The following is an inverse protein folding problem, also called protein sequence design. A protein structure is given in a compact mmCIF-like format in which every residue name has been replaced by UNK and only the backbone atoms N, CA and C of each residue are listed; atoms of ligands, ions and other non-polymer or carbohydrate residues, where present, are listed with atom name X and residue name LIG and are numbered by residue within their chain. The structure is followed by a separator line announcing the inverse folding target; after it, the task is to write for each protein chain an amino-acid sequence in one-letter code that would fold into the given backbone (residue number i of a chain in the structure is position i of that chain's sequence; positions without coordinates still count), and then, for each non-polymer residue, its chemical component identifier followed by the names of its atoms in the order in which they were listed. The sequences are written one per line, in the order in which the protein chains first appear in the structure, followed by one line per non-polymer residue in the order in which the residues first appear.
data_IF_178134837554
#
_entry.id   IF_178134837554
#
_cell.length_a   1.000
_cell.length_b   1.000
_cell.length_c   1.000
_cell.angle_alpha   90.00
_cell.angle_beta   90.00
_cell.angle_gamma   90.00
#
_symmetry.space_group_name_H-M   'P 1'
#
loop_
_entity.id
_entity.type
_entity.pdbx_description
1 polymer ?
#
# COMPACT_ATOMS: atom_id res chain seq x y z
N UNK A 1 -41.44 -27.34 44.61
CA UNK A 1 -40.76 -28.31 43.77
C UNK A 1 -40.79 -28.63 42.43
N UNK A 2 -40.87 -27.90 41.46
CA UNK A 2 -39.57 -27.40 41.03
C UNK A 2 -39.17 -28.55 39.89
N UNK A 3 -38.90 -28.31 38.90
CA UNK A 3 -37.79 -28.18 37.96
C UNK A 3 -38.61 -27.91 36.22
N UNK A 4 -38.65 -26.67 35.68
CA UNK A 4 -38.60 -26.61 34.39
C UNK A 4 -36.92 -26.66 33.83
N UNK A 5 -36.78 -27.49 32.83
CA UNK A 5 -35.60 -27.65 32.38
C UNK A 5 -35.44 -26.70 31.12
N UNK A 6 -34.55 -25.40 31.23
CA UNK A 6 -34.36 -24.20 30.30
C UNK A 6 -33.58 -24.59 29.34
N UNK A 7 -33.90 -24.82 28.21
CA UNK A 7 -33.03 -25.24 27.21
C UNK A 7 -32.35 -24.10 26.66
N UNK A 8 -30.78 -23.79 27.08
CA UNK A 8 -30.53 -22.18 26.42
C UNK A 8 -29.80 -23.08 25.27
N UNK A 9 -30.26 -22.56 24.29
CA UNK A 9 -29.67 -22.56 22.57
C UNK A 9 -28.61 -21.56 22.59
N UNK A 10 -27.34 -21.86 23.30
CA UNK A 10 -26.49 -20.37 22.40
C UNK A 10 -26.14 -20.81 20.89
N UNK A 11 -26.68 -19.77 20.24
CA UNK A 11 -26.44 -19.70 18.96
C UNK A 11 -24.70 -18.81 18.95
N UNK A 12 -24.02 -19.16 18.25
CA UNK A 12 -22.68 -19.26 17.87
C UNK A 12 -23.10 -18.20 16.79
N UNK A 13 -23.63 -17.22 16.81
CA UNK A 13 -23.12 -16.12 15.71
C UNK A 13 -21.51 -16.18 15.33
N UNK A 14 -21.43 -17.26 14.14
CA UNK A 14 -20.09 -17.07 13.36
C UNK A 14 -19.98 -15.75 12.74
N UNK A 15 -19.45 -14.67 12.93
CA UNK A 15 -19.53 -13.70 12.05
C UNK A 15 -18.71 -14.06 11.09
N UNK A 16 -19.27 -14.32 9.91
CA UNK A 16 -18.70 -14.16 8.68
C UNK A 16 -17.32 -13.40 8.41
N UNK A 17 -16.27 -12.86 9.11
CA UNK A 17 -14.90 -12.43 8.61
C UNK A 17 -15.19 -11.85 7.12
N UNK A 18 -15.58 -11.79 6.35
CA UNK A 18 -15.08 -11.67 4.92
C UNK A 18 -13.86 -11.29 5.00
N UNK A 19 -12.83 -11.58 4.68
CA UNK A 19 -11.52 -11.38 4.25
C UNK A 19 -11.56 -10.17 3.45
N UNK A 20 -10.86 -9.63 3.78
CA UNK A 20 -10.31 -8.06 3.08
C UNK A 20 -10.20 -8.49 1.99
N UNK A 21 -10.08 -7.92 0.75
CA UNK A 21 -9.59 -8.23 -0.76
C UNK A 21 -8.73 -7.78 -0.75
N UNK A 22 -7.71 -8.00 -0.62
CA UNK A 22 -6.01 -7.42 -0.82
C UNK A 22 -5.72 -6.25 -2.05
N UNK A 23 -6.84 -5.70 -2.18
CA UNK A 23 -6.95 -4.91 -3.33
C UNK A 23 -7.94 -3.29 -2.28
N UNK A 24 -8.34 -3.47 -1.29
CA UNK A 24 -9.01 -2.45 -0.67
C UNK A 24 -8.31 -1.20 -0.64
N UNK A 25 -8.93 -0.03 -0.66
CA UNK A 25 -8.49 0.99 -0.06
C UNK A 25 -8.04 1.07 1.44
N UNK A 26 -7.10 1.75 1.64
CA UNK A 26 -7.11 2.09 3.22
C UNK A 26 -7.43 3.18 3.38
N UNK A 27 -8.55 3.56 3.90
CA UNK A 27 -8.99 5.02 4.77
C UNK A 27 -9.10 4.79 6.46
N UNK A 28 -9.25 6.11 6.74
CA UNK A 28 -9.30 6.83 8.31
C UNK A 28 -10.82 5.91 8.94
N UNK A 29 -10.53 5.50 9.82
CA UNK A 29 -11.79 4.86 10.55
C UNK A 29 -12.77 5.66 11.15
N UNK A 30 -13.73 5.56 11.42
CA UNK A 30 -14.79 6.65 11.71
C UNK A 30 -14.86 7.06 12.83
N UNK A 31 -13.86 6.39 13.63
CA UNK A 31 -13.80 7.30 14.88
C UNK A 31 -12.47 7.71 14.66
N UNK A 32 -11.80 8.44 13.72
CA UNK A 32 -10.60 9.43 12.95
C UNK A 32 -9.17 8.76 13.91
N UNK A 33 -9.43 7.64 14.11
CA UNK A 33 -8.14 6.93 15.64
C UNK A 33 -7.11 5.98 14.82
N UNK A 34 -7.45 5.52 13.90
CA UNK A 34 -7.02 4.56 12.82
C UNK A 34 -7.59 4.68 11.72
N UNK A 35 -6.84 3.61 11.11
CA UNK A 35 -6.96 2.63 9.53
C UNK A 35 -8.16 1.72 9.21
N UNK A 36 -8.92 1.46 8.11
CA UNK A 36 -9.51 0.05 7.77
C UNK A 36 -9.54 0.27 6.57
N UNK A 37 -9.75 -0.62 6.27
CA UNK A 37 -10.36 -1.90 4.55
C UNK A 37 -11.85 -0.79 4.26
N UNK A 38 -11.88 -0.02 2.98
CA UNK A 38 -13.16 0.92 2.66
C UNK A 38 -13.99 -0.19 2.95
N UNK A 39 -13.78 -1.24 2.41
CA UNK A 39 -14.98 -2.29 2.56
C UNK A 39 -15.44 -3.40 3.28
N UNK A 40 -14.66 -4.31 3.87
CA UNK A 40 -14.47 -4.58 4.20
C UNK A 40 -14.74 -4.42 6.23
N UNK A 41 -14.19 -3.45 6.40
CA UNK A 41 -13.65 -2.40 7.40
C UNK A 41 -12.57 -3.20 8.33
N UNK A 42 -11.58 -4.08 8.03
CA UNK A 42 -10.87 -4.95 8.56
C UNK A 42 -9.75 -3.81 8.85
N UNK A 43 -9.69 -3.25 10.40
CA UNK A 43 -8.51 -2.73 11.11
C UNK A 43 -6.89 -2.94 10.03
N UNK A 44 -6.34 -1.83 9.55
CA UNK A 44 -5.29 -1.86 8.91
C UNK A 44 -4.51 -1.18 9.95
N UNK A 45 -3.03 -2.04 9.90
CA UNK A 45 -1.96 -1.35 11.26
C UNK A 45 -0.81 -1.13 10.59
N UNK A 46 -0.91 -0.24 10.01
CA UNK A 46 0.70 0.03 8.96
C UNK A 46 2.29 -0.28 9.92
N UNK A 47 2.52 -1.19 9.18
CA UNK A 47 3.93 -2.00 9.73
C UNK A 47 5.05 -1.55 8.33
N UNK A 48 5.84 -0.77 8.02
CA UNK A 48 6.19 -0.13 7.33
C UNK A 48 7.66 0.54 7.47
N UNK A 49 7.69 0.72 5.92
CA UNK A 49 9.61 1.49 6.05
C UNK A 49 9.60 2.58 4.80
N UNK A 50 10.40 3.25 4.68
CA UNK A 50 10.76 3.92 3.47
C UNK A 50 11.82 2.87 2.40
N UNK A 51 10.81 3.10 1.55
CA UNK A 51 11.32 2.37 -0.13
C UNK A 51 12.81 3.27 -0.09
N UNK A 52 14.26 3.19 0.49
CA UNK A 52 15.21 3.68 0.17
C UNK A 52 16.43 2.71 -0.19
N UNK A 53 17.29 2.59 -1.05
CA UNK A 53 18.10 1.99 -1.46
C UNK A 53 19.49 2.43 -1.26
N UNK A 54 20.57 1.56 -1.34
CA UNK A 54 21.96 2.07 -0.92
C UNK A 54 22.80 2.66 -1.63
N UNK A 55 21.80 3.47 -2.37
CA UNK A 55 22.55 5.06 -3.16
C UNK A 55 21.56 5.79 -3.79
N UNK A 56 21.53 7.55 -3.35
CA UNK A 56 20.87 8.28 -3.42
C UNK A 56 20.03 8.40 -4.97
N UNK A 57 20.76 7.96 -5.96
CA UNK A 57 19.50 8.23 -7.14
C UNK A 57 19.05 7.31 -7.07
N UNK A 58 18.51 6.16 -6.01
CA UNK A 58 17.34 5.34 -6.08
C UNK A 58 15.96 6.28 -5.23
N UNK A 59 16.51 8.10 -4.67
CA UNK A 59 15.69 8.95 -4.95
C UNK A 59 14.53 9.22 -6.01
N UNK A 60 15.07 8.73 -7.11
CA UNK A 60 14.52 9.12 -7.92
C UNK A 60 14.25 7.33 -8.53
N UNK A 61 13.01 6.46 -7.98
CA UNK A 61 12.86 4.95 -8.47
C UNK A 61 11.62 4.73 -9.89
N UNK A 62 11.56 5.55 -10.51
CA UNK A 62 11.02 5.67 -11.29
C UNK A 62 10.99 6.67 -12.60
N UNK A 63 12.50 7.13 -12.25
CA UNK A 63 13.43 7.73 -13.67
C UNK A 63 13.66 6.76 -14.69
N UNK A 64 13.62 6.82 -15.74
CA UNK A 64 14.00 5.55 -16.87
C UNK A 64 15.50 5.02 -16.85
N UNK A 65 16.40 6.00 -16.66
CA UNK A 65 17.67 5.67 -15.92
C UNK A 65 17.88 4.99 -14.77
N UNK A 66 17.04 4.66 -14.12
CA UNK A 66 17.26 4.47 -12.40
C UNK A 66 16.79 3.39 -12.68
N UNK A 67 15.15 3.40 -13.26
CA UNK A 67 14.17 1.76 -13.16
C UNK A 67 14.65 0.89 -13.05
N UNK A 68 15.21 -0.07 -11.78
CA UNK A 68 15.43 -1.06 -12.03
C UNK A 68 14.19 -2.12 -11.23
N UNK A 69 13.57 -2.19 -12.36
CA UNK A 69 12.60 -3.61 -12.04
C UNK A 69 12.78 -4.84 -10.91
N UNK A 70 13.64 -5.53 -11.71
CA UNK A 70 13.98 -7.06 -10.90
C UNK A 70 14.97 -6.62 -9.55
N UNK A 71 15.29 -5.71 -9.49
CA UNK A 71 15.77 -5.10 -8.14
C UNK A 71 14.30 -5.13 -7.02
N UNK A 72 13.83 -4.16 -7.93
CA UNK A 72 12.67 -3.51 -7.06
C UNK A 72 11.76 -4.68 -6.49
N UNK A 73 11.44 -5.77 -7.45
CA UNK A 73 10.34 -7.28 -7.00
C UNK A 73 11.06 -7.87 -5.99
N UNK A 74 12.51 -7.64 -5.83
CA UNK A 74 13.65 -8.85 -4.51
C UNK A 74 13.07 -7.63 -3.57
N UNK A 75 13.40 -6.24 -3.26
CA UNK A 75 13.14 -5.55 -2.59
C UNK A 75 12.17 -5.97 -1.65
N UNK A 76 10.44 -5.70 -2.70
CA UNK A 76 9.32 -5.66 -2.34
C UNK A 76 9.14 -7.92 -1.95
N UNK A 77 9.33 -8.76 -2.07
CA UNK A 77 9.85 -10.29 -2.02
C UNK A 77 10.20 -10.01 -0.44
N UNK A 78 11.67 -9.49 -0.07
CA UNK A 78 12.16 -9.40 1.14
C UNK A 78 11.46 -8.75 2.22
N UNK A 79 10.96 -7.64 1.67
CA UNK A 79 10.17 -7.11 2.78
C UNK A 79 8.49 -7.92 3.11
N UNK A 80 8.00 -8.16 1.98
CA UNK A 80 6.82 -9.28 2.46
C UNK A 80 7.45 -10.81 3.69
N UNK A 81 8.57 -10.89 2.85
CA UNK A 81 8.79 -12.47 4.38
C UNK A 81 9.19 -11.58 5.40
N UNK A 82 9.52 -10.39 5.70
CA UNK A 82 9.94 -9.72 6.64
C UNK A 82 8.22 -8.74 7.84
N UNK A 83 7.22 -9.61 6.84
CA UNK A 83 6.18 -8.90 7.27
C UNK A 83 5.69 -7.24 7.30
N UNK A 84 6.63 -6.91 6.31
CA UNK A 84 5.99 -5.06 6.02
C UNK A 84 4.46 -5.54 5.01
N UNK A 85 3.92 -4.46 5.73
CA UNK A 85 2.48 -4.51 4.62
C UNK A 85 2.52 -2.71 4.14
N UNK A 86 3.74 -1.81 4.26
CA UNK A 86 3.13 -0.79 3.47
C UNK A 86 5.21 -0.08 3.04
N UNK A 87 4.80 0.87 2.27
CA UNK A 87 6.36 1.25 1.93
C UNK A 87 5.75 2.95 1.30
N UNK A 88 6.97 3.72 1.66
CA UNK A 88 6.87 4.98 1.23
C UNK A 88 7.68 5.04 0.29
N UNK A 89 7.45 5.42 -0.67
CA UNK A 89 8.61 6.00 -1.80
C UNK A 89 8.89 7.42 -2.12
N UNK A 90 9.37 8.35 -2.84
CA UNK A 90 9.98 9.35 -3.06
C UNK A 90 9.45 9.98 -4.36
N UNK A 91 8.68 10.76 -4.74
CA UNK A 91 8.43 11.16 -6.33
C UNK A 91 9.16 12.50 -6.15
N UNK A 92 10.05 12.89 -6.16
CA UNK A 92 11.16 14.41 -6.13
C UNK A 92 10.90 14.95 -7.64
N UNK A 93 10.01 16.10 -7.18
CA UNK A 93 9.28 17.26 -8.16
C UNK A 93 10.14 17.34 -9.33
N UNK A 94 11.30 17.33 -9.17
CA UNK A 94 12.26 18.22 -10.07
C UNK A 94 12.68 17.11 -11.23
N UNK A 95 12.33 15.92 -10.58
CA UNK A 95 12.45 14.77 -11.80
C UNK A 95 11.14 14.55 -12.03
N UNK A 96 10.08 14.15 -11.36
CA UNK A 96 8.57 14.16 -12.26
C UNK A 96 8.13 15.15 -13.08
N UNK A 97 8.53 16.56 -12.94
CA UNK A 97 8.09 17.68 -13.69
C UNK A 97 9.47 18.74 -13.79
N UNK A 98 10.41 18.30 -15.21
CA UNK A 98 11.80 18.46 -15.35
C UNK A 98 11.45 20.22 -16.07
N UNK A 99 12.44 21.21 -15.45
CA UNK A 99 12.39 22.06 -16.22
C UNK A 99 12.84 22.37 -17.55
N UNK A 100 12.53 23.16 -18.06
CA UNK A 100 11.28 24.05 -18.03
C UNK A 100 10.39 23.32 -18.35
N UNK A 101 8.93 24.00 -17.60
CA UNK A 101 7.41 23.78 -17.96
C UNK A 101 7.10 24.99 -18.66
N UNK A 102 5.55 25.26 -19.81
CA UNK A 102 5.41 26.14 -19.89
C UNK A 102 4.48 26.44 -18.64
N UNK A 103 3.79 27.62 -18.82
CA UNK A 103 3.11 28.25 -17.99
C UNK A 103 1.56 27.93 -18.20
N UNK A 104 1.26 26.76 -17.47
CA UNK A 104 -0.37 26.52 -17.55
C UNK A 104 -0.30 25.45 -17.78
N UNK A 105 1.04 24.38 -18.65
CA UNK A 105 1.30 22.56 -18.11
C UNK A 105 2.08 22.25 -17.14
N UNK A 106 2.20 21.07 -17.30
CA UNK A 106 2.37 20.35 -16.41
C UNK A 106 2.91 19.11 -17.31
N UNK A 107 4.51 18.37 -18.00
CA UNK A 107 5.02 17.88 -18.62
C UNK A 107 5.77 16.82 -17.81
N UNK A 108 5.18 15.67 -17.26
CA UNK A 108 5.80 14.44 -16.53
C UNK A 108 6.87 14.16 -17.56
N UNK A 109 8.30 13.60 -16.30
CA UNK A 109 8.79 12.74 -17.34
C UNK A 109 8.50 11.74 -18.51
N UNK A 110 9.07 11.68 -19.19
CA UNK A 110 8.63 10.12 -20.26
C UNK A 110 8.37 9.35 -19.46
N UNK A 111 7.96 7.87 -19.03
CA UNK A 111 8.01 6.80 -18.99
C UNK A 111 8.06 6.79 -17.55
N UNK A 112 8.11 7.51 -16.34
CA UNK A 112 7.49 7.93 -14.88
C UNK A 112 6.51 7.28 -14.99
N UNK A 113 5.28 7.65 -15.27
CA UNK A 113 4.00 7.27 -15.31
C UNK A 113 3.86 5.75 -15.13
N UNK A 114 4.22 5.30 -16.21
CA UNK A 114 4.29 3.67 -16.41
C UNK A 114 5.17 2.99 -15.69
N UNK A 115 6.47 3.30 -15.26
CA UNK A 115 7.67 2.80 -14.10
C UNK A 115 6.52 2.81 -12.51
N UNK A 116 5.54 4.30 -12.04
CA UNK A 116 5.11 3.99 -11.44
C UNK A 116 4.08 3.15 -11.04
N UNK A 117 3.28 2.73 -12.25
CA UNK A 117 2.23 2.04 -12.34
C UNK A 117 2.97 0.32 -12.45
N UNK A 118 3.70 0.20 -12.92
CA UNK A 118 4.74 -1.05 -12.87
C UNK A 118 5.13 -1.89 -11.42
N UNK A 119 5.29 -0.72 -10.73
CA UNK A 119 6.22 -0.72 -9.44
C UNK A 119 4.51 -1.03 -8.22
N UNK A 120 3.83 -0.05 -8.62
CA UNK A 120 2.49 -0.18 -7.93
C UNK A 120 1.53 -1.48 -7.55
N UNK A 121 2.12 -2.13 -9.19
CA UNK A 121 1.41 -3.29 -9.77
C UNK A 121 2.26 -4.29 -9.02
N UNK A 122 3.66 -4.05 -8.61
CA UNK A 122 4.33 -5.09 -8.37
C UNK A 122 4.31 -4.91 -6.51
N UNK A 123 3.78 -3.81 -5.99
CA UNK A 123 3.81 -3.78 -4.50
C UNK A 123 2.54 -4.69 -4.20
N UNK A 124 1.19 -4.69 -5.20
CA UNK A 124 0.36 -5.02 -4.77
C UNK A 124 0.40 -6.65 -4.81
N UNK A 125 0.89 -7.62 -5.82
CA UNK A 125 1.16 -9.11 -5.79
C UNK A 125 2.42 -9.32 -4.64
N UNK A 126 2.83 -8.03 -4.00
CA UNK A 126 3.49 -8.87 -2.84
C UNK A 126 2.77 -8.09 -1.16
N UNK A 127 0.97 -7.50 -1.48
CA UNK A 127 0.45 -7.56 -0.42
C UNK A 127 0.87 -5.93 0.58
N UNK A 128 1.64 -5.11 -0.48
CA UNK A 128 2.47 -4.26 0.02
C UNK A 128 1.42 -2.56 -0.49
N UNK A 129 0.85 -1.89 0.67
CA UNK A 129 0.89 -0.70 -0.36
C UNK A 129 1.75 0.38 0.11
N UNK A 130 1.35 1.31 -0.95
CA UNK A 130 2.54 2.65 -1.32
C UNK A 130 1.86 3.64 -1.12
N UNK A 131 3.05 4.46 -0.57
CA UNK A 131 2.61 5.71 0.10
C UNK A 131 3.61 6.44 -0.48
N UNK A 132 3.05 7.07 -1.97
CA UNK A 132 3.86 8.27 -2.70
C UNK A 132 3.78 9.62 -2.40
N UNK A 133 5.37 10.14 -2.38
CA UNK A 133 5.59 11.63 -1.83
C UNK A 133 6.23 12.34 -2.56
#
# INVERSE_FOLDING_TARGET
MDRFVVCLVVMFVVGVVQAATEDEFIRVSPDGWGFETSGSGTRFIPFGTNFVLNDTKYLNLFGPDVYDRDRYERALAALEGLGFNIVKVFLPIAKVLPDPQAAGEARVAPGYLENLEDFLGMARRHRIRVVVS
#
